data_IF_230626892568
#
_entry.id   IF_230626892568
#
_cell.length_a   1.000
_cell.length_b   1.000
_cell.length_c   1.000
_cell.angle_alpha   90.00
_cell.angle_beta   90.00
_cell.angle_gamma   90.00
#
_symmetry.space_group_name_H-M   'P 1'
#
loop_
_entity.id
_entity.type
_entity.pdbx_description
1 polymer ?
#
# COMPACT_ATOMS: atom_id res chain seq x y z
N UNK A 1 12.05 11.77 15.43
CA UNK A 1 12.83 10.63 16.32
C UNK A 1 11.91 9.49 16.05
N UNK A 2 12.77 7.99 15.64
CA UNK A 2 11.80 6.87 15.24
C UNK A 2 11.31 6.68 16.72
N UNK A 3 9.57 5.89 16.77
CA UNK A 3 9.19 5.33 17.49
C UNK A 3 9.28 4.24 17.33
N UNK A 4 10.05 3.38 18.79
CA UNK A 4 10.04 1.29 19.03
C UNK A 4 9.01 0.89 17.67
N UNK A 5 9.45 -0.07 17.40
CA UNK A 5 8.78 -0.77 16.39
C UNK A 5 7.67 -1.22 16.99
N UNK A 6 6.28 -1.18 16.06
CA UNK A 6 5.18 -1.54 16.85
C UNK A 6 4.81 -2.89 16.88
N UNK A 7 4.06 -3.37 17.88
CA UNK A 7 4.21 -4.75 18.31
C UNK A 7 3.15 -5.74 17.50
N UNK A 8 4.34 -6.51 16.39
CA UNK A 8 3.28 -7.43 15.45
C UNK A 8 4.21 -8.15 15.17
N UNK A 9 3.71 -9.43 14.33
CA UNK A 9 4.53 -10.45 13.30
C UNK A 9 4.25 -9.67 12.44
N UNK A 10 5.09 -10.03 11.03
CA UNK A 10 4.80 -9.59 9.40
C UNK A 10 4.60 -10.94 9.21
N UNK A 11 3.54 -11.43 8.24
CA UNK A 11 3.07 -12.75 7.85
C UNK A 11 2.67 -12.60 6.57
N UNK A 12 2.46 -13.75 5.62
CA UNK A 12 1.50 -13.82 4.75
C UNK A 12 -0.04 -13.64 4.98
N UNK A 13 -0.77 -12.81 4.26
CA UNK A 13 -2.10 -12.59 4.25
C UNK A 13 -2.77 -13.84 3.57
N UNK A 14 -3.97 -14.15 4.20
CA UNK A 14 -4.68 -15.60 3.92
C UNK A 14 -5.47 -15.05 2.37
N UNK A 15 -5.72 -16.18 1.59
CA UNK A 15 -6.26 -16.12 0.84
C UNK A 15 -7.91 -15.62 0.87
N UNK A 16 -8.37 -14.69 -0.08
CA UNK A 16 -9.37 -14.02 0.25
C UNK A 16 -9.74 -13.43 1.72
N UNK A 17 -8.56 -12.78 1.98
CA UNK A 17 -9.30 -11.91 3.58
C UNK A 17 -10.06 -10.53 3.16
N UNK A 18 -10.94 -10.12 3.41
CA UNK A 18 -11.77 -8.60 3.23
C UNK A 18 -11.04 -7.62 4.00
N UNK A 19 -10.57 -6.65 3.64
CA UNK A 19 -10.26 -5.42 4.35
C UNK A 19 -10.83 -4.20 3.70
N UNK A 20 -9.77 -3.40 3.87
CA UNK A 20 -10.12 -1.84 3.09
C UNK A 20 -8.79 -0.98 3.26
N UNK A 21 -9.28 0.26 2.58
CA UNK A 21 -8.17 1.10 2.83
C UNK A 21 -9.25 2.50 2.72
N UNK A 22 -8.62 3.20 3.71
CA UNK A 22 -8.87 4.93 4.07
C UNK A 22 -8.15 5.54 3.52
N UNK A 23 -8.48 7.12 3.35
CA UNK A 23 -7.68 8.14 3.12
C UNK A 23 -7.43 9.10 4.62
N UNK A 24 -8.07 8.81 5.36
CA UNK A 24 -8.55 9.62 6.21
C UNK A 24 -8.00 9.10 8.13
N UNK A 25 -7.72 9.20 8.45
CA UNK A 25 -7.29 8.89 10.44
C UNK A 25 -8.10 7.89 10.87
N UNK A 26 -8.47 6.46 11.25
CA UNK A 26 -9.56 6.05 12.09
C UNK A 26 -8.84 5.65 13.61
N UNK A 27 -10.36 5.90 14.35
CA UNK A 27 -9.91 5.54 15.69
C UNK A 27 -9.54 3.73 16.17
N UNK A 28 -9.56 3.38 17.08
CA UNK A 28 -9.12 2.10 17.43
C UNK A 28 -10.58 1.56 17.77
N UNK A 29 -11.87 2.52 18.00
CA UNK A 29 -13.07 2.02 18.23
C UNK A 29 -13.91 1.89 16.99
N UNK A 30 -13.50 2.31 15.75
CA UNK A 30 -13.76 2.06 14.82
C UNK A 30 -13.01 0.83 13.65
N UNK A 31 -12.06 1.01 14.15
CA UNK A 31 -11.19 -0.62 13.73
C UNK A 31 -11.78 -1.59 14.53
N UNK A 32 -11.88 -1.60 15.49
CA UNK A 32 -12.86 -2.56 16.49
C UNK A 32 -14.20 -2.65 15.72
N UNK A 33 -15.07 -2.30 15.49
CA UNK A 33 -16.12 -2.21 14.57
C UNK A 33 -16.20 -3.03 13.21
N UNK A 34 -14.66 -3.13 12.44
CA UNK A 34 -14.74 -3.52 11.48
C UNK A 34 -14.32 -4.77 11.70
N UNK A 35 -13.27 -5.05 12.52
CA UNK A 35 -13.13 -6.26 12.72
C UNK A 35 -13.79 -7.30 13.15
N UNK A 36 -14.95 -6.52 14.35
CA UNK A 36 -15.92 -7.53 14.25
C UNK A 36 -17.10 -7.48 13.21
N UNK A 37 -16.67 -6.80 12.09
CA UNK A 37 -17.63 -7.08 11.02
C UNK A 37 -17.06 -8.32 9.86
N UNK A 38 -15.63 -8.88 10.40
CA UNK A 38 -15.27 -9.51 9.69
C UNK A 38 -13.59 -9.26 8.88
N UNK A 39 -13.69 -7.97 8.52
CA UNK A 39 -12.42 -7.38 7.96
C UNK A 39 -11.29 -7.56 9.21
N UNK A 40 -9.80 -8.27 7.75
CA UNK A 40 -9.08 -8.41 8.57
C UNK A 40 -7.83 -7.88 8.63
N UNK A 41 -7.82 -6.64 7.68
CA UNK A 41 -6.75 -6.09 7.62
C UNK A 41 -7.53 -4.08 7.01
N UNK A 42 -6.58 -3.43 7.23
CA UNK A 42 -6.52 -1.94 6.97
C UNK A 42 -5.43 -1.50 6.04
N UNK A 43 -5.52 -0.57 5.28
CA UNK A 43 -4.22 -0.04 4.20
C UNK A 43 -4.63 1.51 5.22
N UNK A 44 -3.44 2.07 5.40
CA UNK A 44 -3.30 3.27 5.35
C UNK A 44 -2.20 4.02 5.07
N UNK A 45 -2.53 5.55 4.71
CA UNK A 45 -1.67 6.12 4.12
C UNK A 45 -0.83 6.76 4.56
N UNK A 46 0.37 6.78 4.14
CA UNK A 46 1.74 7.99 4.77
C UNK A 46 1.97 8.91 3.36
N UNK A 47 2.74 9.80 3.96
CA UNK A 47 3.10 11.27 3.70
C UNK A 47 3.48 10.75 2.37
N UNK A 48 3.83 11.82 1.44
CA UNK A 48 4.06 11.48 -0.05
C UNK A 48 5.13 12.84 0.18
N UNK A 49 5.03 13.85 0.95
CA UNK A 49 6.21 14.87 1.47
C UNK A 49 7.10 13.81 2.72
N UNK A 50 8.20 14.95 2.98
CA UNK A 50 8.69 14.80 4.16
C UNK A 50 8.24 14.65 5.65
N UNK A 51 7.19 15.18 5.51
CA UNK A 51 6.69 15.70 6.97
C UNK A 51 5.25 14.57 6.52
N UNK A 52 4.81 14.20 8.46
CA UNK A 52 3.95 13.67 7.97
C UNK A 52 2.82 14.60 8.09
N UNK A 53 1.75 14.71 7.42
CA UNK A 53 0.45 15.40 7.18
C UNK A 53 -0.61 14.61 8.49
N UNK A 54 -1.31 15.31 9.01
CA UNK A 54 -2.38 15.30 10.13
C UNK A 54 -3.29 14.51 10.12
N UNK A 55 -3.51 13.79 8.51
CA UNK A 55 -4.55 13.09 8.20
C UNK A 55 -4.05 11.34 8.14
N UNK A 56 -2.55 11.66 8.13
CA UNK A 56 -1.67 10.51 7.26
C UNK A 56 -1.58 9.52 8.84
N UNK A 57 -1.47 8.78 8.30
CA UNK A 57 -1.20 7.13 9.64
C UNK A 57 -0.06 7.78 10.70
N UNK A 58 -0.59 7.75 11.91
CA UNK A 58 0.16 7.76 12.94
C UNK A 58 0.35 7.04 13.60
N UNK A 59 1.87 6.82 14.80
CA UNK A 59 2.16 6.00 15.18
C UNK A 59 1.01 5.30 16.03
N UNK A 60 0.71 6.40 16.67
CA UNK A 60 -0.68 5.91 17.89
C UNK A 60 -1.84 5.54 17.09
N UNK A 61 -1.82 5.76 15.77
CA UNK A 61 -3.14 5.13 14.52
C UNK A 61 -2.93 4.03 14.94
N UNK A 62 -1.78 3.37 14.28
CA UNK A 62 -0.97 2.31 13.81
C UNK A 62 -1.13 1.05 15.04
N UNK A 63 -0.66 1.55 16.51
CA UNK A 63 -1.17 0.74 17.23
C UNK A 63 -2.55 0.64 17.71
N UNK A 64 -3.40 1.48 17.89
CA UNK A 64 -5.10 1.28 18.03
C UNK A 64 -5.58 0.48 17.02
N UNK A 65 -5.26 0.45 15.53
CA UNK A 65 -5.32 -0.55 13.77
C UNK A 65 -4.78 -2.35 14.72
N UNK A 66 -3.86 -1.95 14.99
CA UNK A 66 -2.92 -3.32 15.39
C UNK A 66 -3.96 -4.17 16.82
N UNK A 67 -4.14 -3.21 17.80
CA UNK A 67 -5.01 -3.70 19.04
C UNK A 67 -6.11 -4.05 19.14
N UNK A 68 -6.81 -3.60 18.22
CA UNK A 68 -8.33 -3.52 17.66
C UNK A 68 -8.51 -4.32 16.64
N UNK A 69 -7.72 -5.67 16.38
CA UNK A 69 -7.24 -6.69 15.88
C UNK A 69 -7.13 -7.01 14.13
N UNK A 70 -7.11 -5.61 13.27
CA UNK A 70 -6.56 -5.47 12.12
C UNK A 70 -5.52 -5.53 11.75
N UNK A 71 -5.08 -6.48 10.36
CA UNK A 71 -3.21 -6.34 10.17
C UNK A 71 -3.71 -4.81 8.98
N UNK A 72 -2.26 -4.69 9.54
CA UNK A 72 -2.03 -3.23 8.46
C UNK A 72 -1.10 -3.45 7.91
N UNK A 73 -0.77 -2.56 6.48
CA UNK A 73 -0.01 -2.26 5.77
C UNK A 73 0.11 -0.69 5.65
N UNK A 74 1.03 -0.28 5.08
CA UNK A 74 1.22 1.21 4.56
C UNK A 74 1.05 1.53 3.01
N UNK A 75 0.42 2.33 3.03
CA UNK A 75 0.40 3.02 1.28
C UNK A 75 1.11 4.51 1.14
N UNK A 76 1.65 4.74 0.29
CA UNK A 76 1.93 6.39 -0.03
C UNK A 76 1.13 7.08 -0.90
N UNK A 77 0.69 8.18 -0.37
CA UNK A 77 -0.16 8.60 -1.60
C UNK A 77 0.06 9.29 -3.04
N UNK A 78 -0.46 9.54 -3.68
CA UNK A 78 0.44 9.54 -5.35
C UNK A 78 0.39 11.43 -4.97
N UNK A 79 0.75 12.10 -6.05
CA UNK A 79 0.59 13.37 -6.78
C UNK A 79 -0.97 13.28 -6.90
N UNK A 80 -1.63 14.55 -7.32
CA UNK A 80 -2.91 14.77 -8.20
C UNK A 80 -2.57 14.56 -9.27
N UNK A 81 -3.66 13.75 -9.83
CA UNK A 81 -3.50 13.67 -11.36
C UNK A 81 -2.97 14.40 -12.79
N UNK A 82 -2.63 14.16 -13.89
CA UNK A 82 -1.22 15.06 -14.64
C UNK A 82 -0.01 14.89 -14.17
N UNK A 83 0.60 14.36 -12.64
CA UNK A 83 1.82 13.94 -12.80
C UNK A 83 3.21 13.78 -13.41
N UNK A 84 4.22 14.52 -13.88
CA UNK A 84 5.38 13.81 -14.46
C UNK A 84 6.03 13.14 -13.45
N UNK A 85 5.88 11.35 -14.12
CA UNK A 85 7.11 10.80 -12.85
C UNK A 85 8.69 11.04 -13.54
N UNK A 86 9.71 10.14 -13.11
CA UNK A 86 10.99 10.59 -13.18
C UNK A 86 11.61 9.63 -12.33
N UNK A 87 13.03 9.10 -12.39
CA UNK A 87 14.01 8.28 -11.25
C UNK A 87 14.01 9.46 -9.94
N UNK A 88 14.26 10.61 -10.35
CA UNK A 88 14.54 11.41 -9.11
C UNK A 88 13.57 11.27 -8.52
N UNK A 89 12.36 11.28 -8.54
CA UNK A 89 11.13 11.78 -8.20
C UNK A 89 10.64 10.09 -7.32
N UNK A 90 10.64 9.32 -7.89
CA UNK A 90 10.77 7.22 -7.48
C UNK A 90 11.44 7.66 -6.15
N UNK A 91 12.76 7.91 -6.43
CA UNK A 91 13.82 7.86 -5.96
C UNK A 91 13.37 8.59 -4.22
N UNK A 92 13.19 9.42 -4.57
CA UNK A 92 12.99 10.91 -3.53
C UNK A 92 11.49 10.33 -2.90
N UNK A 93 10.44 9.61 -3.33
CA UNK A 93 9.11 9.64 -2.52
C UNK A 93 9.53 8.03 -2.31
N UNK A 94 10.43 7.06 -2.58
CA UNK A 94 10.21 6.07 -2.45
C UNK A 94 11.11 6.26 -0.71
N UNK A 95 12.61 7.14 -0.65
CA UNK A 95 12.88 7.40 0.60
C UNK A 95 12.10 7.37 1.35
N UNK A 96 11.27 8.74 1.44
CA UNK A 96 9.98 9.29 2.13
C UNK A 96 8.96 8.44 2.16
N UNK A 97 8.91 7.56 1.75
CA UNK A 97 7.96 6.35 1.88
C UNK A 97 8.29 5.66 3.13
N UNK A 98 9.36 5.06 2.96
CA UNK A 98 10.31 4.28 3.99
C UNK A 98 10.82 4.75 5.41
N UNK A 99 10.81 5.97 5.47
CA UNK A 99 11.29 7.04 6.50
C UNK A 99 9.67 6.66 7.17
N UNK A 100 8.85 7.77 6.69
CA UNK A 100 7.77 7.29 7.56
C UNK A 100 6.94 6.00 7.87
N UNK A 101 7.74 4.99 7.40
CA UNK A 101 7.00 3.45 7.34
C UNK A 101 7.90 2.95 9.31
N UNK A 102 9.37 3.60 9.12
CA UNK A 102 10.13 3.34 9.75
C UNK A 102 9.95 4.41 11.13
N UNK A 103 9.62 5.39 10.75
CA UNK A 103 9.24 6.45 11.77
C UNK A 103 7.91 5.97 12.74
N UNK A 104 6.81 5.39 12.05
CA UNK A 104 6.14 5.02 12.59
C UNK A 104 6.04 3.82 13.24
N UNK A 105 7.36 2.81 12.89
CA UNK A 105 7.59 2.06 13.53
C UNK A 105 6.92 0.52 12.85
N UNK A 106 6.67 0.26 11.68
CA UNK A 106 6.68 -0.33 10.58
C UNK A 106 8.04 -1.86 11.02
N UNK A 107 7.65 -3.16 11.05
CA UNK A 107 9.29 -3.69 10.97
C UNK A 107 9.42 -4.20 9.56
N UNK A 108 10.88 -4.52 9.25
CA UNK A 108 11.08 -5.23 8.29
C UNK A 108 10.47 -5.89 7.66
N UNK A 109 10.09 -6.53 5.64
CA UNK A 109 9.14 -7.33 5.66
C UNK A 109 7.25 -7.06 5.54
N UNK A 110 6.66 -5.67 5.87
CA UNK A 110 6.29 -5.67 5.51
C UNK A 110 5.95 -4.99 4.56
N UNK A 111 4.73 -5.34 3.29
CA UNK A 111 4.74 -4.45 2.23
C UNK A 111 4.40 -2.97 2.38
N UNK A 112 5.02 -2.43 1.75
CA UNK A 112 4.50 -0.99 1.66
C UNK A 112 4.51 -0.59 0.04
N UNK A 113 3.61 -0.08 -0.33
CA UNK A 113 2.24 0.07 -1.40
C UNK A 113 2.76 1.56 -1.90
N UNK A 114 3.61 1.45 -3.23
CA UNK A 114 3.82 3.04 -4.03
C UNK A 114 2.01 2.84 -4.42
N UNK A 115 1.37 3.84 -4.15
CA UNK A 115 0.33 4.68 -5.04
C UNK A 115 1.07 4.92 -6.77
N UNK A 116 0.26 4.18 -8.13
CA UNK A 116 0.41 4.38 -9.58
C UNK A 116 -0.34 4.93 -10.31
N UNK A 117 -0.67 5.80 -9.86
CA UNK A 117 -2.13 6.47 -11.14
C UNK A 117 -2.04 8.14 -10.86
N UNK A 118 -2.70 8.23 -12.50
CA UNK A 118 -2.98 9.59 -12.78
C UNK A 118 -1.62 10.67 -13.15
N UNK A 119 -0.73 9.65 -14.17
CA UNK A 119 0.07 9.88 -14.95
C UNK A 119 0.19 10.93 -15.93
N UNK A 120 0.70 12.36 -15.89
CA UNK A 120 0.94 13.00 -17.01
C UNK A 120 0.34 12.10 -18.25
N UNK A 121 -0.34 12.68 -19.41
CA UNK A 121 0.46 11.73 -20.50
C UNK A 121 1.12 12.65 -22.03
N UNK A 122 1.38 13.31 -21.01
CA UNK A 122 2.92 14.27 -22.06
C UNK A 122 4.02 13.11 -21.48
N UNK A 123 3.98 12.16 -20.57
CA UNK A 123 4.85 11.17 -19.86
C UNK A 123 5.05 10.13 -20.65
N UNK A 124 6.23 9.65 -20.89
CA UNK A 124 6.62 8.13 -21.90
C UNK A 124 6.60 7.04 -21.13
N UNK A 125 5.96 5.91 -21.37
CA UNK A 125 6.37 4.13 -20.08
C UNK A 125 7.85 4.32 -19.93
N UNK A 126 9.01 4.79 -20.11
CA UNK A 126 10.07 4.77 -19.67
C UNK A 126 10.27 5.50 -18.41
N UNK A 127 9.74 6.56 -18.50
CA UNK A 127 9.85 7.66 -17.13
C UNK A 127 8.68 6.96 -16.12
N UNK A 128 7.96 6.38 -16.05
CA UNK A 128 7.33 5.59 -15.24
C UNK A 128 8.13 4.44 -14.88
N UNK A 129 8.50 3.49 -15.21
CA UNK A 129 9.02 2.60 -15.65
C UNK A 129 10.78 2.94 -14.72
N UNK A 130 11.23 4.47 -15.02
CA UNK A 130 12.23 4.48 -14.07
C UNK A 130 11.81 4.90 -12.79
N UNK A 131 10.80 5.97 -12.53
CA UNK A 131 10.43 6.23 -11.01
C UNK A 131 10.05 4.77 -10.00
N UNK A 132 9.43 4.03 -10.77
CA UNK A 132 8.86 2.84 -10.26
C UNK A 132 9.93 1.99 -9.59
N UNK A 133 10.98 1.45 -10.39
CA UNK A 133 11.81 0.68 -10.17
C UNK A 133 13.40 2.06 -9.02
N UNK A 134 12.98 3.32 -9.20
CA UNK A 134 14.20 3.48 -8.16
C UNK A 134 13.38 4.29 -6.89
N UNK A 135 11.88 3.82 -6.84
CA UNK A 135 11.09 3.92 -5.59
C UNK A 135 11.18 2.78 -5.45
N UNK A 136 11.10 1.40 -5.74
CA UNK A 136 11.51 0.05 -5.32
C UNK A 136 12.44 0.31 -4.87
N UNK A 137 13.69 0.60 -5.66
CA UNK A 137 14.98 0.04 -4.63
C UNK A 137 15.38 1.13 -3.54
N UNK A 138 14.74 1.99 -3.53
CA UNK A 138 14.74 3.09 -2.39
C UNK A 138 14.05 2.77 -0.86
N UNK A 139 12.51 2.16 -1.14
CA UNK A 139 12.14 1.06 -0.08
C UNK A 139 12.84 -0.06 0.27
N UNK A 140 13.15 -0.70 -0.56
CA UNK A 140 13.86 -1.98 -0.49
C UNK A 140 15.51 -1.89 0.22
N UNK A 141 15.70 -0.75 0.36
CA UNK A 141 16.94 -1.01 0.84
C UNK A 141 16.40 -0.47 2.39
N UNK A 142 15.70 -0.38 3.12
CA UNK A 142 15.04 -0.33 4.43
C UNK A 142 14.61 -1.35 4.50
N UNK A 143 14.62 -2.35 3.68
CA UNK A 143 14.23 -3.80 4.38
C UNK A 143 12.36 -4.04 4.21
N UNK A 144 11.65 -3.11 3.85
CA UNK A 144 10.30 -3.18 3.39
C UNK A 144 10.03 -3.63 2.47
N UNK A 145 9.12 -4.67 2.66
CA UNK A 145 8.20 -5.51 1.00
C UNK A 145 8.16 -4.46 -0.10
N UNK A 146 8.44 -3.84 -1.22
CA UNK A 146 7.86 -3.24 -2.49
C UNK A 146 6.55 -3.80 -2.86
N UNK A 147 5.77 -3.00 -2.84
CA UNK A 147 4.21 -3.22 -3.13
C UNK A 147 3.66 -2.34 -4.68
N UNK A 148 3.25 -2.45 -5.48
CA UNK A 148 2.76 -1.10 -6.16
C UNK A 148 1.00 -1.62 -6.53
N UNK A 149 0.26 -0.73 -6.06
CA UNK A 149 -0.99 0.04 -6.29
C UNK A 149 -0.83 0.08 -8.06
N UNK A 150 -1.30 -0.24 -8.59
CA UNK A 150 -2.06 -0.27 -10.24
C UNK A 150 -3.24 0.63 -10.28
N UNK A 151 -3.54 1.84 -10.35
CA UNK A 151 -4.15 2.39 -10.62
C UNK A 151 -4.42 3.06 -12.04
N UNK A 152 -5.81 4.03 -12.61
CA UNK A 152 -5.68 4.90 -13.66
C UNK A 152 -4.25 5.71 -14.06
N UNK A 153 -4.18 5.53 -15.51
CA UNK A 153 -3.75 6.01 -16.52
C UNK A 153 -2.44 5.89 -16.28
N UNK A 154 -1.65 4.77 -15.59
CA UNK A 154 -0.21 4.77 -15.51
C UNK A 154 0.73 4.86 -16.62
N UNK A 155 0.01 4.61 -18.12
CA UNK A 155 0.74 4.43 -19.15
C UNK A 155 1.62 2.73 -19.56
N UNK A 156 1.19 1.71 -18.40
CA UNK A 156 2.01 0.81 -18.30
C UNK A 156 1.30 -0.40 -18.96
N UNK A 157 1.55 -1.10 -19.95
CA UNK A 157 0.88 -2.11 -20.23
C UNK A 157 1.45 -3.38 -19.33
N UNK A 158 0.78 -4.76 -19.62
CA UNK A 158 0.86 -6.10 -18.66
C UNK A 158 2.08 -6.65 -18.53
N UNK A 159 2.74 -6.28 -19.89
CA UNK A 159 4.48 -6.88 -20.29
C UNK A 159 5.36 -5.86 -19.71
N UNK A 160 5.24 -4.92 -19.42
CA UNK A 160 6.17 -4.03 -18.56
C UNK A 160 5.50 -3.70 -17.05
N UNK A 161 4.71 -3.97 -16.75
CA UNK A 161 4.54 -4.20 -15.35
C UNK A 161 4.99 -5.25 -14.76
N UNK A 162 5.07 -6.61 -15.37
CA UNK A 162 5.82 -7.78 -15.12
C UNK A 162 7.38 -7.92 -15.52
N UNK A 163 8.30 -7.41 -16.47
CA UNK A 163 9.29 -7.68 -17.10
C UNK A 163 9.87 -6.12 -16.92
N UNK A 164 9.59 -5.28 -16.97
CA UNK A 164 10.39 -3.92 -17.17
C UNK A 164 10.46 -3.24 -15.61
N UNK A 165 9.09 -3.81 -14.61
CA UNK A 165 9.35 -3.40 -13.03
C UNK A 165 9.97 -4.77 -11.88
N UNK A 166 10.66 -3.85 -11.08
CA UNK A 166 11.38 -4.62 -10.23
C UNK A 166 10.08 -5.56 -8.69
N UNK A 167 9.08 -4.90 -8.93
CA UNK A 167 7.76 -5.44 -7.51
C UNK A 167 7.47 -6.97 -8.32
N UNK A 168 6.92 -7.09 -7.15
CA UNK A 168 6.55 -8.70 -7.33
C UNK A 168 5.40 -8.81 -6.45
N UNK A 169 4.85 -7.65 -5.68
CA UNK A 169 3.77 -7.66 -5.06
C UNK A 169 2.69 -6.74 -6.12
N UNK A 170 1.14 -6.93 -6.68
CA UNK A 170 0.59 -6.27 -7.15
C UNK A 170 -0.97 -5.72 -6.48
N UNK A 171 -1.35 -4.94 -6.27
CA UNK A 171 -2.62 -4.26 -5.95
C UNK A 171 -3.29 -3.58 -7.28
N UNK A 172 -4.51 -4.04 -7.29
CA UNK A 172 -5.16 -4.08 -8.48
C UNK A 172 -6.52 -2.95 -7.87
N UNK A 173 -6.40 -1.88 -8.69
CA UNK A 173 -7.52 -0.70 -8.51
C UNK A 173 -8.77 -1.29 -8.72
N UNK A 174 -9.90 -0.33 -8.56
CA UNK A 174 -11.37 -0.90 -9.17
C UNK A 174 -11.50 -0.29 -10.72
N UNK A 175 -10.36 0.36 -11.12
CA UNK A 175 -10.59 0.88 -12.36
C UNK A 175 -10.06 -0.39 -13.79
N UNK A 176 -10.40 -0.05 -14.94
CA UNK A 176 -9.56 -1.19 -15.88
C UNK A 176 -8.29 -0.81 -16.06
N UNK A 177 -7.39 -1.79 -15.73
CA UNK A 177 -5.74 -1.83 -15.95
C UNK A 177 -5.84 -3.14 -16.52
N UNK A 178 -4.38 -2.97 -16.92
CA UNK A 178 -3.61 -4.27 -16.90
C UNK A 178 -3.22 -5.15 -16.27
N UNK A 179 -3.44 -6.49 -16.69
CA UNK A 179 -2.90 -7.71 -15.41
C UNK A 179 -1.22 -7.70 -15.54
N UNK A 180 -0.49 -8.14 -14.71
CA UNK A 180 1.42 -7.92 -14.74
C UNK A 180 0.91 -9.62 -14.70
N UNK A 181 1.17 -10.38 -16.56
CA UNK A 181 0.79 -11.20 -16.58
C UNK A 181 2.26 -11.56 -16.85
N UNK A 182 2.66 -13.11 -16.20
CA UNK A 182 2.12 -14.26 -15.72
C UNK A 182 1.41 -14.67 -14.22
N UNK A 183 2.26 -13.50 -13.52
CA UNK A 183 1.91 -13.33 -11.98
C UNK A 183 0.09 -12.80 -11.70
N UNK A 184 -0.28 -11.88 -12.10
CA UNK A 184 -1.41 -11.28 -11.41
C UNK A 184 -1.27 -10.77 -10.48
N UNK A 185 -2.37 -10.36 -9.56
CA UNK A 185 -2.48 -9.51 -8.55
C UNK A 185 -3.06 -10.08 -7.02
N UNK A 186 -2.29 -9.75 -5.92
CA UNK A 186 -2.32 -9.91 -4.80
C UNK A 186 -3.41 -9.59 -3.95
N UNK A 187 -3.87 -8.46 -4.80
CA UNK A 187 -5.04 -7.53 -3.74
C UNK A 187 -5.89 -6.53 -5.01
N UNK A 188 -6.92 -7.07 -4.41
CA UNK A 188 -7.85 -6.13 -5.62
C UNK A 188 -9.16 -5.09 -4.60
N UNK A 189 -8.99 -3.99 -5.60
CA UNK A 189 -9.77 -3.00 -4.50
C UNK A 189 -11.47 -3.31 -5.37
N UNK A 190 -12.71 -3.60 -4.94
CA UNK A 190 -13.20 -3.94 -5.46
C UNK A 190 -14.97 -3.26 -5.57
N UNK A 191 -14.76 -2.45 -4.52
CA UNK A 191 -15.91 -1.40 -4.20
C UNK A 191 -15.30 0.07 -3.73
N UNK A 192 -15.40 1.27 -4.28
CA UNK A 192 -14.92 2.90 -3.68
C UNK A 192 -16.08 3.43 -3.19
N UNK A 193 -15.15 4.21 -2.32
CA UNK A 193 -16.08 5.17 -1.69
C UNK A 193 -17.55 4.87 -0.59
N UNK A 194 -17.23 3.47 -0.93
CA UNK A 194 -18.63 3.12 0.31
C UNK A 194 -18.81 3.63 2.05
N UNK A 195 -19.73 3.82 1.95
CA UNK A 195 -19.82 4.15 3.90
C UNK A 195 -20.32 3.11 4.81
N UNK A 196 -19.03 2.91 6.22
CA UNK A 196 -19.23 1.60 6.52
C UNK A 196 -18.76 2.36 7.72
N UNK A 197 -19.58 2.13 8.85
CA UNK A 197 -18.58 2.88 10.40
C UNK A 197 -18.93 4.38 10.43
N UNK A 198 -19.17 4.71 9.31
CA UNK A 198 -19.42 6.43 9.93
C UNK A 198 -18.13 6.87 9.24
N UNK A 199 -18.13 6.03 8.10
CA UNK A 199 -16.41 6.71 7.40
C UNK A 199 -17.07 5.94 5.92
N UNK A 200 -15.95 6.53 4.92
CA UNK A 200 -15.93 6.52 3.76
C UNK A 200 -14.50 5.36 3.07
N UNK A 201 -14.80 4.26 2.82
CA UNK A 201 -13.62 3.11 2.36
C UNK A 201 -13.67 2.60 1.07
N UNK A 202 -12.12 2.51 1.06
CA UNK A 202 -12.30 1.42 -0.51
C UNK A 202 -12.03 -0.15 0.15
N UNK A 203 -12.91 -0.48 -0.66
CA UNK A 203 -13.07 -2.49 -0.33
C UNK A 203 -12.03 -3.18 -1.42
N UNK A 204 -11.39 -3.93 -0.01
CA UNK A 204 -9.85 -4.39 -0.63
C UNK A 204 -10.38 -6.28 0.03
N UNK A 205 -9.52 -6.88 -1.12
CA UNK A 205 -9.66 -8.29 -0.81
C UNK A 205 -8.20 -8.96 -1.39
N UNK A 206 -7.80 -9.80 -0.27
CA UNK A 206 -6.38 -10.17 -1.08
C UNK A 206 -6.66 -11.47 -1.80
N UNK A 207 -5.54 -12.19 -2.45
CA UNK A 207 -5.14 -13.24 -3.26
C UNK A 207 -4.45 -13.92 -3.50
N UNK A 208 -3.99 -15.19 -3.60
CA UNK A 208 -3.07 -15.71 -3.91
C UNK A 208 -2.31 -15.62 -5.55
N UNK A 209 -1.35 -14.35 -5.93
CA UNK A 209 -1.23 -14.69 -7.15
C UNK A 209 -0.92 -15.92 -7.67
N UNK A 210 -0.74 -15.75 -9.27
CA UNK A 210 -0.64 -16.87 -9.89
C UNK A 210 1.01 -18.02 -9.96
N UNK A 211 2.08 -17.31 -9.32
CA UNK A 211 3.13 -17.18 -8.97
C UNK A 211 3.46 -17.86 -7.25
N UNK A 212 2.21 -17.68 -6.56
CA UNK A 212 2.52 -18.12 -5.07
C UNK A 212 2.47 -16.61 -3.94
N UNK A 213 2.22 -16.00 -4.72
CA UNK A 213 3.10 -14.11 -3.97
C UNK A 213 1.50 -14.25 -3.18
N UNK A 214 1.82 -13.48 -2.40
CA UNK A 214 0.67 -13.03 -1.60
C UNK A 214 1.66 -11.78 -0.49
N UNK A 215 0.36 -10.41 0.00
CA UNK A 215 0.48 -9.46 0.49
C UNK A 215 1.23 -9.78 2.10
N UNK A 216 2.07 -9.48 2.66
CA UNK A 216 2.83 -9.37 3.89
C UNK A 216 2.25 -8.11 5.12
N UNK A 217 1.69 -8.33 5.44
CA UNK A 217 1.20 -7.08 6.49
C UNK A 217 1.67 -7.61 7.89
N UNK A 218 1.62 -6.48 8.66
CA UNK A 218 1.67 -6.61 10.24
C UNK A 218 0.51 -6.51 10.86
N UNK A 219 0.68 -7.48 11.48
CA UNK A 219 -0.59 -8.01 12.78
C UNK A 219 -0.20 -8.67 14.05
N UNK A 220 -0.96 -8.14 15.00
CA UNK A 220 -0.95 -8.11 16.32
C UNK A 220 -0.96 -9.88 16.59
N UNK A 221 0.52 -10.45 17.80
CA UNK A 221 0.60 -11.60 17.56
C UNK A 221 -0.98 -12.63 18.32
N UNK A 222 -1.78 -11.82 19.20
CA UNK A 222 -2.81 -12.08 19.70
C UNK A 222 -4.17 -12.59 18.56
N UNK A 223 -3.72 -12.28 17.40
CA UNK A 223 -4.54 -12.51 16.59
C UNK A 223 -4.33 -13.64 15.12
N UNK A 224 -3.23 -14.21 15.69
CA UNK A 224 -2.84 -14.62 14.59
C UNK A 224 -3.47 -16.12 14.32
#
# INVERSE_FOLDING_TARGET
>A
MSYPNLNGVVQSAPNKSLGFDVDSRISRAVAEEFHSQGYKFCLRYISLGASEAPEDLSHEEAIGILEAGLALMPVQHVRNPGWPPSAELGKRYGEEAANHADQIGFPSGVNLWCDLEGISSSATAQDVIAYCNAWHDAVAIKEHTPGLYVGANTLLNGEQLYQDLKFKHYWKSASKVHTPAPRGYQMIQSEIDIFVNHINIDKNITYIDNEGGRPQWLINPRFV
#
